data_IF_928524067069
#
_entry.id   IF_928524067069
#
_cell.length_a   1.000
_cell.length_b   1.000
_cell.length_c   1.000
_cell.angle_alpha   90.00
_cell.angle_beta   90.00
_cell.angle_gamma   90.00
#
_symmetry.space_group_name_H-M   'P 1'
#
loop_
_entity.id
_entity.type
_entity.pdbx_description
1 polymer ?
#
# COMPACT_ATOMS: atom_id res chain seq x y z
N UNK A 1 5.91 -13.57 15.25
CA UNK A 1 6.12 -13.07 13.91
C UNK A 1 4.90 -14.18 12.75
N UNK A 2 4.55 -14.85 12.85
CA UNK A 2 4.12 -16.13 12.34
C UNK A 2 2.21 -16.48 12.10
N UNK A 3 1.74 -15.63 12.93
CA UNK A 3 0.44 -16.52 12.80
C UNK A 3 -0.93 -15.60 12.41
N UNK A 4 -0.46 -14.69 11.20
CA UNK A 4 -1.49 -13.87 10.62
C UNK A 4 -1.80 -15.07 9.25
N UNK A 5 -1.30 -16.10 9.05
CA UNK A 5 -1.24 -16.61 7.69
C UNK A 5 -2.08 -17.77 8.09
N UNK A 6 -3.11 -18.16 8.67
CA UNK A 6 -3.90 -19.67 9.09
C UNK A 6 -5.29 -19.04 9.61
N UNK A 7 -5.19 -17.47 9.51
CA UNK A 7 -7.22 -16.85 9.62
C UNK A 7 -7.90 -16.98 7.83
N UNK A 8 -9.07 -17.80 8.10
CA UNK A 8 -9.79 -17.27 6.83
C UNK A 8 -9.79 -15.85 6.82
N UNK A 9 -9.73 -15.48 5.54
CA UNK A 9 -9.83 -14.01 5.10
C UNK A 9 -11.25 -13.09 5.82
N UNK A 10 -12.03 -13.56 5.25
CA UNK A 10 -13.24 -13.19 6.00
C UNK A 10 -13.17 -12.91 7.35
N UNK A 11 -12.98 -13.30 7.83
CA UNK A 11 -12.26 -13.40 9.49
C UNK A 11 -11.47 -12.07 10.15
N UNK A 12 -10.50 -11.89 9.29
CA UNK A 12 -9.68 -10.87 9.56
C UNK A 12 -10.32 -9.58 9.08
N UNK A 13 -10.87 -9.24 8.10
CA UNK A 13 -11.42 -8.17 8.04
C UNK A 13 -12.30 -7.89 8.77
N UNK A 14 -13.07 -8.98 9.13
CA UNK A 14 -14.39 -8.82 10.16
C UNK A 14 -13.70 -8.10 11.79
N UNK A 15 -12.68 -8.87 11.92
CA UNK A 15 -11.77 -8.07 13.02
C UNK A 15 -11.35 -6.97 13.22
N UNK A 16 -11.06 -6.53 11.87
CA UNK A 16 -10.10 -5.07 11.57
C UNK A 16 -11.22 -4.01 11.80
N UNK A 17 -12.54 -4.47 11.03
CA UNK A 17 -13.86 -3.48 11.43
C UNK A 17 -13.97 -3.24 12.30
N UNK A 18 -14.24 -4.85 13.17
CA UNK A 18 -14.93 -4.78 14.34
C UNK A 18 -13.69 -3.45 15.51
N UNK A 19 -12.06 -3.89 15.64
CA UNK A 19 -11.29 -2.94 15.79
C UNK A 19 -11.33 -1.56 15.60
N UNK A 20 -11.58 -1.03 14.32
CA UNK A 20 -11.83 0.00 13.70
C UNK A 20 -12.99 1.01 14.84
N UNK A 21 -13.88 0.18 14.84
CA UNK A 21 -15.46 0.74 15.28
C UNK A 21 -15.08 0.99 16.88
N UNK A 22 -14.48 0.00 17.73
CA UNK A 22 -14.22 0.00 19.15
C UNK A 22 -13.04 1.04 19.08
N UNK A 23 -12.19 1.17 18.99
CA UNK A 23 -11.32 2.14 18.97
C UNK A 23 -11.28 3.64 18.79
N UNK A 24 -12.40 3.80 17.80
CA UNK A 24 -13.20 4.87 17.72
C UNK A 24 -13.98 5.43 18.74
N UNK A 25 -14.58 4.46 18.96
CA UNK A 25 -15.78 4.75 20.84
C UNK A 25 -14.93 4.92 22.10
N UNK A 26 -14.12 3.69 22.33
CA UNK A 26 -13.33 3.75 23.05
C UNK A 26 -11.89 3.80 23.51
N UNK A 27 -11.19 4.39 22.75
CA UNK A 27 -9.84 4.90 22.51
C UNK A 27 -9.92 5.96 23.59
N UNK A 28 -8.95 6.31 24.33
CA UNK A 28 -8.44 7.64 24.65
C UNK A 28 -7.90 8.15 23.99
N UNK A 29 -6.84 7.88 22.99
CA UNK A 29 -6.57 8.72 21.96
C UNK A 29 -7.44 8.97 20.91
N UNK A 30 -8.42 9.84 20.90
CA UNK A 30 -9.27 10.29 19.83
C UNK A 30 -8.77 10.56 18.36
N UNK A 31 -7.87 11.54 18.57
CA UNK A 31 -7.27 12.01 17.77
C UNK A 31 -6.38 11.66 17.17
N UNK A 32 -5.66 10.62 17.47
CA UNK A 32 -4.94 9.51 16.86
C UNK A 32 -5.98 8.48 15.97
N UNK A 33 -6.97 8.13 16.21
CA UNK A 33 -7.91 7.36 15.94
C UNK A 33 -8.60 8.39 14.47
N UNK A 34 -8.77 9.47 14.94
CA UNK A 34 -9.28 10.27 13.64
C UNK A 34 -8.60 10.22 12.41
N UNK A 35 -6.92 10.19 12.91
CA UNK A 35 -5.79 10.83 11.75
C UNK A 35 -6.10 8.93 11.46
N UNK A 36 -5.48 8.21 11.90
CA UNK A 36 -5.53 7.02 11.60
C UNK A 36 -7.01 6.43 10.15
N UNK A 37 -8.07 7.22 10.80
CA UNK A 37 -9.19 7.04 9.62
C UNK A 37 -9.18 7.91 8.50
N UNK A 38 -8.35 9.03 8.63
CA UNK A 38 -7.84 10.13 7.34
C UNK A 38 -7.15 9.46 6.45
N UNK A 39 -5.99 9.06 7.30
CA UNK A 39 -5.24 8.55 6.26
C UNK A 39 -5.35 6.59 5.74
N UNK A 40 -6.36 6.55 6.18
CA UNK A 40 -6.92 4.83 6.14
C UNK A 40 -7.84 5.28 4.61
N UNK A 41 -8.16 6.77 4.28
CA UNK A 41 -9.02 7.02 3.48
C UNK A 41 -8.20 7.63 2.01
N UNK A 42 -7.66 8.76 2.68
CA UNK A 42 -5.88 9.12 1.85
C UNK A 42 -5.50 8.48 0.88
N UNK A 43 -5.10 6.80 1.55
CA UNK A 43 -4.39 5.94 0.69
C UNK A 43 -5.41 4.63 0.50
N UNK A 44 -6.63 4.99 0.50
CA UNK A 44 -7.29 3.93 0.55
C UNK A 44 -7.03 2.76 -0.64
N UNK A 45 -7.35 1.28 0.16
CA UNK A 45 -6.54 0.08 -0.40
C UNK A 45 -8.14 -0.46 -0.24
N UNK A 46 -8.58 -0.87 -1.72
CA UNK A 46 -10.07 -1.97 -1.52
C UNK A 46 -9.82 -3.37 -0.98
N UNK A 47 -10.11 -3.60 0.02
CA UNK A 47 -9.69 -4.75 0.35
C UNK A 47 -10.33 -6.33 -0.38
N UNK A 48 -11.71 -6.08 -1.13
CA UNK A 48 -12.38 -6.80 -1.90
C UNK A 48 -11.27 -6.97 -3.30
N UNK A 49 -10.08 -6.77 -3.11
CA UNK A 49 -9.18 -6.48 -4.65
C UNK A 49 -8.37 -7.33 -4.60
N UNK A 50 -8.47 -8.88 -4.89
CA UNK A 50 -7.07 -9.68 -5.26
C UNK A 50 -6.59 -9.98 -3.66
N UNK A 51 -5.71 -10.52 -3.56
CA UNK A 51 -5.01 -10.31 -1.55
C UNK A 51 -4.95 -9.27 -1.00
N UNK A 52 -5.62 -8.02 -1.24
CA UNK A 52 -5.46 -7.56 -0.93
C UNK A 52 -6.35 -7.14 0.73
N UNK A 53 -6.98 -8.15 1.30
CA UNK A 53 -8.05 -8.92 2.19
C UNK A 53 -7.13 -9.33 3.23
N UNK A 54 -5.78 -9.94 3.45
CA UNK A 54 -5.09 -10.27 4.72
C UNK A 54 -4.31 -9.14 4.96
N UNK A 55 -3.88 -7.83 3.25
CA UNK A 55 -2.42 -7.55 3.54
C UNK A 55 -2.92 -6.23 4.11
N UNK A 56 -4.65 -5.81 4.51
CA UNK A 56 -5.17 -4.92 4.83
C UNK A 56 -4.97 -4.29 6.40
N UNK A 57 -4.71 -5.22 7.13
CA UNK A 57 -4.61 -5.53 8.51
C UNK A 57 -2.76 -5.50 9.10
N UNK A 58 -1.79 -5.90 8.16
CA UNK A 58 -0.90 -5.16 8.17
C UNK A 58 -0.73 -3.84 7.66
N UNK A 59 -1.20 -3.42 6.98
CA UNK A 59 -1.05 -2.05 6.07
C UNK A 59 -1.84 -1.20 7.82
N UNK A 60 -2.79 -1.59 7.99
CA UNK A 60 -3.25 -0.67 9.00
C UNK A 60 -2.37 -0.21 10.10
N UNK A 61 -1.69 -1.60 10.40
CA UNK A 61 -0.83 -1.30 11.82
C UNK A 61 0.55 -1.16 11.60
N UNK A 62 1.08 -1.65 10.65
CA UNK A 62 2.07 -1.15 10.14
C UNK A 62 2.91 -0.09 9.17
N UNK A 63 2.20 0.73 8.67
CA UNK A 63 2.02 2.14 7.92
C UNK A 63 1.01 2.98 8.88
N UNK A 64 -0.64 3.00 8.17
CA UNK A 64 -1.14 3.87 8.60
C UNK A 64 -0.88 4.47 9.95
N UNK A 65 -0.95 3.34 11.25
CA UNK A 65 -1.10 3.54 12.80
C UNK A 65 0.43 3.98 13.29
N UNK A 66 1.29 3.06 12.18
CA UNK A 66 2.41 3.54 12.56
C UNK A 66 3.41 4.94 12.38
N UNK A 67 2.40 5.36 11.21
CA UNK A 67 2.57 7.03 10.93
C UNK A 67 1.88 7.99 11.05
N UNK A 68 0.74 7.40 11.82
CA UNK A 68 -0.74 8.17 11.72
C UNK A 68 -0.46 10.04 12.31
N UNK A 69 0.82 10.21 13.35
CA UNK A 69 0.49 11.55 13.77
C UNK A 69 2.23 12.28 13.42
N UNK A 70 2.76 11.22 12.21
CA UNK A 70 4.37 11.01 11.91
C UNK A 70 4.45 12.44 10.97
N UNK A 71 5.88 12.10 10.04
CA UNK A 71 5.86 12.71 8.99
C UNK A 71 5.18 12.30 7.57
N UNK A 72 4.83 13.67 6.62
CA UNK A 72 3.57 12.60 5.71
C UNK A 72 4.80 12.28 4.72
N UNK A 73 6.09 12.48 3.95
CA UNK A 73 6.87 11.75 3.71
C UNK A 73 7.34 10.55 3.84
N UNK A 74 7.40 9.83 5.07
CA UNK A 74 7.96 8.88 5.73
C UNK A 74 6.17 7.91 5.12
N UNK A 75 4.82 8.46 6.05
CA UNK A 75 4.12 7.86 5.08
C UNK A 75 3.66 7.14 3.90
N UNK A 76 4.11 8.29 3.28
CA UNK A 76 3.92 8.23 1.95
C UNK A 76 4.81 7.14 1.49
N UNK A 77 5.81 7.27 1.52
CA UNK A 77 7.17 5.69 1.07
C UNK A 77 6.60 4.67 1.69
N UNK A 78 6.22 4.83 3.02
CA UNK A 78 5.80 3.23 4.07
C UNK A 78 4.26 2.67 3.02
N UNK A 79 3.63 3.68 2.63
CA UNK A 79 2.21 3.58 1.80
C UNK A 79 2.67 3.05 0.39
N UNK A 80 3.75 3.57 -0.10
CA UNK A 80 3.99 3.03 -1.31
C UNK A 80 4.81 2.10 -1.46
N UNK A 81 5.48 1.48 -0.80
CA UNK A 81 6.59 -0.11 -1.18
C UNK A 81 5.25 -1.24 0.18
N UNK A 82 4.26 -0.69 0.40
CA UNK A 82 3.61 -1.47 1.33
C UNK A 82 2.98 -2.70 0.40
N UNK A 83 3.19 -4.02 0.96
CA UNK A 83 2.49 -5.29 0.24
C UNK A 83 0.93 -5.01 0.03
N UNK A 84 0.29 -4.33 0.72
CA UNK A 84 -1.16 -3.58 0.37
C UNK A 84 -1.10 -3.49 -0.77
N UNK A 85 -0.46 -1.92 -0.80
CA UNK A 85 -0.52 -1.04 -2.07
C UNK A 85 0.09 -1.56 -3.42
N UNK A 86 1.39 -2.31 -3.53
CA UNK A 86 2.18 -3.00 -4.58
C UNK A 86 1.02 -4.01 -5.10
N UNK A 87 0.00 -5.03 -4.26
CA UNK A 87 -1.21 -5.74 -4.86
C UNK A 87 -2.15 -5.22 -5.33
N UNK A 88 -2.44 -3.82 -4.92
CA UNK A 88 -3.83 -3.27 -4.67
C UNK A 88 -3.78 -2.40 -5.99
N UNK A 89 -2.51 -1.63 -6.36
CA UNK A 89 -2.24 -0.75 -7.72
C UNK A 89 -1.24 -1.50 -8.72
N UNK A 90 -1.19 -2.83 -8.72
CA UNK A 90 -0.58 -3.92 -9.72
C UNK A 90 1.40 -3.31 -9.69
N UNK A 91 1.44 -2.70 -8.45
CA UNK A 91 3.01 -2.54 -8.62
C UNK A 91 4.00 -3.75 -8.16
N UNK A 92 3.54 -4.75 -7.86
CA UNK A 92 3.93 -6.23 -8.18
C UNK A 92 4.53 -6.51 -9.35
N UNK A 93 3.36 -6.00 -10.79
CA UNK A 93 3.75 -6.54 -12.14
C UNK A 93 4.68 -5.57 -12.54
N UNK A 94 4.75 -4.23 -11.76
CA UNK A 94 5.97 -3.29 -12.26
C UNK A 94 7.54 -3.47 -12.41
N UNK A 95 7.80 -3.87 -13.59
CA UNK A 95 9.31 -4.64 -14.01
C UNK A 95 9.89 -4.60 -15.09
N UNK A 96 10.87 -4.22 -14.96
CA UNK A 96 11.42 -3.91 -16.35
C UNK A 96 12.63 -5.36 -16.55
N UNK A 97 12.17 -6.63 -17.04
CA UNK A 97 12.93 -7.65 -17.60
C UNK A 97 13.48 -7.93 -19.17
N UNK A 98 12.72 -7.17 -20.25
CA UNK A 98 12.74 -6.69 -21.27
C UNK A 98 13.74 -5.38 -22.00
N UNK A 99 14.41 -4.97 -22.59
CA UNK A 99 14.78 -3.85 -23.14
C UNK A 99 13.41 -3.52 -23.57
N UNK A 100 12.60 -4.14 -24.27
CA UNK A 100 10.80 -3.64 -24.58
C UNK A 100 9.61 -3.21 -23.53
N UNK A 101 9.76 -3.87 -22.21
CA UNK A 101 9.13 -3.79 -21.13
C UNK A 101 8.69 -2.09 -21.07
N UNK A 102 7.86 -2.19 -20.89
CA UNK A 102 7.10 -0.88 -20.54
C UNK A 102 6.84 -0.63 -19.03
N UNK A 103 7.28 0.46 -18.03
CA UNK A 103 6.67 1.00 -16.85
C UNK A 103 5.03 0.92 -16.89
N UNK A 104 4.65 0.49 -16.15
CA UNK A 104 3.31 0.28 -15.39
C UNK A 104 2.59 1.76 -14.62
N UNK A 105 2.64 2.62 -15.16
CA UNK A 105 1.90 3.87 -15.23
C UNK A 105 0.80 4.03 -14.14
N UNK A 106 -0.26 3.13 -13.68
CA UNK A 106 -1.29 3.15 -13.09
C UNK A 106 -0.91 3.86 -11.63
N UNK A 107 -0.05 3.25 -10.99
CA UNK A 107 0.52 3.58 -9.51
C UNK A 107 1.34 4.36 -9.85
N UNK A 108 1.94 5.27 -10.20
CA UNK A 108 2.62 6.29 -10.69
C UNK A 108 1.57 7.41 -10.92
N UNK A 109 0.35 7.50 -11.62
CA UNK A 109 -0.43 8.46 -11.74
C UNK A 109 -1.45 8.25 -10.49
N UNK A 110 -1.91 7.37 -10.33
CA UNK A 110 -2.35 7.48 -8.52
C UNK A 110 -1.81 8.38 -7.70
N UNK A 111 -0.71 8.07 -7.47
CA UNK A 111 0.28 8.36 -6.55
C UNK A 111 0.74 10.12 -6.66
N UNK A 112 0.66 10.60 -7.86
CA UNK A 112 0.59 12.16 -8.60
C UNK A 112 -1.02 12.55 -8.23
N UNK A 113 -1.65 11.87 -8.83
CA UNK A 113 -3.18 13.03 -8.67
C UNK A 113 -4.07 12.58 -7.47
N UNK A 114 -3.96 11.06 -7.29
CA UNK A 114 -5.13 11.35 -5.69
C UNK A 114 -4.03 10.90 -4.45
N UNK A 115 -2.63 10.57 -4.52
CA UNK A 115 -2.13 10.36 -2.81
C UNK A 115 -1.13 12.27 -2.94
N UNK A 116 -0.82 12.52 -3.94
CA UNK A 116 -0.01 14.41 -3.27
C UNK A 116 0.25 15.26 -4.21
N UNK A 117 -0.25 15.39 -5.31
CA UNK A 117 -0.74 16.50 -6.29
C UNK A 117 -1.76 17.36 -6.36
N UNK A 118 -2.84 15.92 -6.98
CA UNK A 118 -4.01 15.87 -7.22
C UNK A 118 -4.00 16.50 -8.94
N UNK A 119 -5.16 16.14 -9.65
CA UNK A 119 -5.48 16.18 -11.04
C UNK A 119 -5.02 17.23 -11.47
N UNK A 120 -4.54 18.80 -11.15
CA UNK A 120 -4.60 19.95 -11.27
C UNK A 120 -2.73 20.29 -11.16
N UNK A 121 -2.17 19.23 -10.62
CA UNK A 121 -1.15 19.05 -9.51
C UNK A 121 0.04 19.86 -10.36
N UNK A 122 0.00 20.02 -11.72
CA UNK A 122 1.59 20.54 -12.56
C UNK A 122 2.32 19.73 -13.08
N UNK A 123 1.99 18.55 -12.87
CA UNK A 123 2.85 17.30 -13.76
C UNK A 123 2.74 16.92 -14.63
N UNK A 124 3.38 16.51 -15.33
CA UNK A 124 3.35 16.28 -16.83
C UNK A 124 3.20 14.90 -16.85
N UNK A 125 2.95 14.54 -18.24
CA UNK A 125 3.15 12.87 -19.17
C UNK A 125 4.36 12.07 -18.47
N UNK A 126 5.11 13.38 -18.95
CA UNK A 126 6.59 12.78 -18.62
C UNK A 126 6.92 12.22 -16.98
N UNK A 127 6.60 13.47 -16.30
CA UNK A 127 6.51 12.83 -14.84
C UNK A 127 6.07 11.46 -14.43
N UNK A 128 4.40 11.19 -14.42
CA UNK A 128 3.98 10.01 -14.58
C UNK A 128 4.89 8.78 -14.95
N UNK A 129 5.48 9.13 -16.50
CA UNK A 129 6.39 8.25 -16.60
C UNK A 129 7.93 7.96 -16.04
N UNK A 130 8.55 8.65 -15.54
CA UNK A 130 9.56 8.39 -15.04
C UNK A 130 9.50 8.19 -13.18
N UNK A 131 8.25 8.65 -12.64
CA UNK A 131 7.89 8.31 -11.54
C UNK A 131 7.47 6.27 -11.53
N UNK A 132 6.77 5.81 -12.77
CA UNK A 132 6.78 4.48 -13.05
C UNK A 132 7.86 3.58 -13.23
N UNK A 133 9.09 4.71 -13.60
CA UNK A 133 10.48 3.89 -13.37
C UNK A 133 11.12 3.60 -12.14
N UNK A 134 10.49 4.90 -11.41
CA UNK A 134 11.12 4.64 -10.01
C UNK A 134 10.71 3.31 -9.31
N UNK A 135 9.34 3.07 -10.01
CA UNK A 135 8.39 2.33 -9.25
C UNK A 135 8.72 0.66 -8.98
N UNK A 136 9.67 0.32 -10.98
CA UNK A 136 9.51 -0.69 -11.34
C UNK A 136 10.59 -2.00 -10.18
N UNK A 137 10.45 -2.93 -10.23
CA UNK A 137 11.87 -3.92 -9.68
C UNK A 137 10.90 -3.92 -8.17
N UNK A 138 9.81 -3.76 -7.69
CA UNK A 138 9.04 -3.57 -6.30
C UNK A 138 7.95 -4.87 -6.47
N UNK A 139 8.65 -5.50 -5.76
CA UNK A 139 7.63 -7.07 -5.97
C UNK A 139 7.10 -7.38 -4.34
N UNK A 140 5.72 -8.05 -4.58
CA UNK A 140 5.77 -9.48 -2.91
C UNK A 140 5.38 -10.33 -3.24
N UNK A 141 6.43 -11.41 -2.26
CA UNK A 141 6.27 -12.42 -2.44
C UNK A 141 5.11 -13.55 -2.64
N UNK A 142 4.99 -14.02 -3.34
CA UNK A 142 3.46 -14.63 -3.14
C UNK A 142 3.50 -16.20 -3.58
N UNK A 143 4.45 -16.74 -4.06
CA UNK A 143 4.51 -18.22 -4.07
C UNK A 143 4.82 -18.83 -3.01
N UNK A 144 5.69 -18.34 -2.06
CA UNK A 144 5.62 -19.45 -0.56
C UNK A 144 4.90 -19.58 0.18
N UNK A 145 4.61 -20.75 0.48
CA UNK A 145 3.99 -21.06 1.76
C UNK A 145 4.75 -20.20 3.01
N UNK A 146 5.65 -20.03 3.26
CA UNK A 146 6.85 -19.28 4.58
C UNK A 146 7.07 -17.53 3.50
N UNK A 147 6.84 -16.64 4.28
CA UNK A 147 6.84 -14.93 4.02
C UNK A 147 5.84 -14.67 3.01
N UNK A 148 4.73 -15.47 2.87
CA UNK A 148 3.60 -14.56 1.68
C UNK A 148 3.44 -13.33 2.21
N UNK A 149 3.63 -12.15 1.29
CA UNK A 149 3.18 -10.67 1.31
C UNK A 149 4.47 -10.26 1.81
N UNK A 150 5.99 -10.82 1.72
CA UNK A 150 7.14 -9.60 2.08
C UNK A 150 7.18 -9.28 0.92
N UNK A 151 7.50 -7.94 1.19
CA UNK A 151 7.98 -6.84 0.19
C UNK A 151 9.47 -7.08 -0.20
N UNK A 152 10.24 -6.89 -1.26
CA UNK A 152 11.42 -7.00 -2.24
C UNK A 152 11.40 -6.39 -3.28
N UNK A 153 12.83 -5.92 -3.33
CA UNK A 153 12.88 -4.84 -4.32
C UNK A 153 14.13 -5.83 -5.44
N UNK A 154 13.85 -5.56 -6.47
CA UNK A 154 14.48 -6.56 -7.63
C UNK A 154 15.08 -5.93 -8.51
N UNK A 155 16.52 -5.09 -8.03
CA UNK A 155 17.13 -4.46 -8.77
C UNK A 155 17.54 -4.95 -10.01
N UNK A 156 17.46 -6.25 -10.65
CA UNK A 156 17.68 -6.50 -12.17
C UNK A 156 16.27 -6.43 -12.87
N UNK A 157 15.71 -5.77 -12.09
CA UNK A 157 14.07 -5.78 -13.13
C UNK A 157 13.59 -4.54 -12.75
N UNK A 158 14.74 -3.62 -12.20
CA UNK A 158 14.42 -2.45 -12.21
C UNK A 158 15.38 -1.36 -13.37
N UNK A 159 14.13 -0.21 -13.95
CA UNK A 159 15.43 0.60 -14.77
C UNK A 159 15.78 1.02 -14.58
#
# INVERSE_FOLDING_TARGET
MSHLYEFKDKVLLQDLTRATVLRAVLSQRQLYEVMVHFWTDHFNIDPSKAEAKWLKTADDRDVIRAHALGNFWELLRASAVSPAMLWYLDGRANRRVKPEDKPNENYARELLELHTLGVHGGYTQQDVMEVSRCLTGWTVRDKKKFFKGRVEFHAREHD
#
